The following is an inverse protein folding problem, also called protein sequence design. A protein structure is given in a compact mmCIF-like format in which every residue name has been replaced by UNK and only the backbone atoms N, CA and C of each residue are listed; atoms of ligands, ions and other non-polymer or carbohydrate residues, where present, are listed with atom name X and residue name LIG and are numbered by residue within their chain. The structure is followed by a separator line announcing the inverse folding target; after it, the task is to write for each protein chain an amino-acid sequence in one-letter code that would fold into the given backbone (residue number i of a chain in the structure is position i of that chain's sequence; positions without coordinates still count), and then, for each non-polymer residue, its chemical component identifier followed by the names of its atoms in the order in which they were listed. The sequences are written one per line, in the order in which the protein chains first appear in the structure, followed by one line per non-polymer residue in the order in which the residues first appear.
data_IF_403694733695
#
_entry.id   IF_403694733695
#
_cell.length_a   1.000
_cell.length_b   1.000
_cell.length_c   1.000
_cell.angle_alpha   90.00
_cell.angle_beta   90.00
_cell.angle_gamma   90.00
#
_symmetry.space_group_name_H-M   'P 1'
#
loop_
_entity.id
_entity.type
_entity.pdbx_description
1 polymer ?
#
# COMPACT_ATOMS: atom_id res chain seq x y z
N UNK A 1 -9.89 -0.19 3.63
CA UNK A 1 -9.50 0.35 1.91
C UNK A 1 -8.77 -1.16 1.89
N UNK A 2 -9.13 -1.01 0.44
CA UNK A 2 -7.55 -2.56 -0.09
C UNK A 2 -6.29 -2.60 -0.79
N UNK A 3 -5.53 -2.59 -0.12
CA UNK A 3 -4.29 -2.78 -0.80
C UNK A 3 -3.48 -2.38 -2.32
N UNK A 4 -4.37 -3.61 -3.06
CA UNK A 4 -4.29 -4.05 -4.25
C UNK A 4 -5.12 -2.42 -5.33
N UNK A 5 -5.66 -2.19 -4.48
CA UNK A 5 -6.18 -0.73 -4.93
C UNK A 5 -5.41 0.22 -5.06
N UNK A 6 -4.47 0.63 -4.02
CA UNK A 6 -3.50 1.70 -3.54
C UNK A 6 -1.95 0.95 -4.74
N UNK A 7 -1.81 -0.31 -4.59
CA UNK A 7 -1.12 -0.96 -5.77
C UNK A 7 -1.02 -0.58 -7.15
N UNK A 8 -1.97 -0.56 -7.52
CA UNK A 8 -2.50 -0.52 -8.91
C UNK A 8 -2.12 0.98 -9.51
N UNK A 9 -2.59 1.99 -8.68
CA UNK A 9 -2.80 3.09 -8.36
C UNK A 9 -1.29 3.82 -8.95
N UNK A 10 -0.52 3.38 -7.87
CA UNK A 10 0.84 3.77 -7.67
C UNK A 10 1.25 3.15 -8.87
N UNK A 11 1.07 1.72 -9.51
CA UNK A 11 2.07 1.45 -10.90
C UNK A 11 1.42 2.20 -11.74
N UNK A 12 0.30 2.61 -12.01
CA UNK A 12 -0.02 3.71 -12.81
C UNK A 12 0.63 4.95 -13.00
N UNK A 13 1.22 5.18 -11.87
CA UNK A 13 2.08 6.21 -11.75
C UNK A 13 3.64 6.29 -11.60
N UNK A 14 3.73 4.88 -12.54
CA UNK A 14 5.36 4.16 -12.33
C UNK A 14 5.94 4.19 -11.10
N UNK A 15 5.26 3.92 -10.24
CA UNK A 15 5.97 3.54 -8.59
C UNK A 15 5.89 2.09 -8.66
N UNK A 16 6.41 1.54 -8.39
CA UNK A 16 6.90 0.10 -7.98
C UNK A 16 6.82 -0.13 -6.40
N UNK A 17 5.61 -0.48 -5.60
CA UNK A 17 5.17 -0.90 -4.24
C UNK A 17 4.90 -2.16 -4.40
N UNK A 18 4.85 -2.81 -3.19
CA UNK A 18 4.44 -3.92 -2.64
C UNK A 18 3.40 -3.98 -1.74
N UNK A 19 2.29 -5.24 -1.78
CA UNK A 19 1.32 -5.32 -0.36
C UNK A 19 1.51 -6.83 0.66
N UNK A 20 0.90 -6.41 1.67
CA UNK A 20 0.99 -7.69 2.44
C UNK A 20 2.38 -8.24 2.65
N UNK A 21 2.68 -9.50 2.84
CA UNK A 21 3.80 -10.41 3.39
C UNK A 21 4.87 -10.33 2.04
N UNK A 22 5.03 -9.39 1.63
CA UNK A 22 5.70 -9.29 0.01
C UNK A 22 5.73 -10.21 -0.71
N UNK A 23 5.28 -11.59 -0.72
CA UNK A 23 5.09 -12.63 -1.90
C UNK A 23 3.68 -12.46 -1.85
N UNK A 24 3.09 -12.11 -3.02
CA UNK A 24 1.52 -12.16 -3.14
C UNK A 24 1.58 -14.17 -3.90
N UNK A 25 1.10 -14.93 -2.88
CA UNK A 25 0.63 -16.43 -3.09
C UNK A 25 -0.77 -16.09 -3.35
N UNK A 26 -1.56 -16.62 -4.52
CA UNK A 26 -2.34 -16.48 -5.10
C UNK A 26 -3.94 -16.62 -4.13
N UNK A 27 -3.53 -16.33 -3.03
CA UNK A 27 -4.87 -16.25 -1.83
C UNK A 27 -4.60 -14.93 -0.82
N UNK A 28 -5.70 -14.53 -0.88
CA UNK A 28 -6.33 -13.37 -0.07
C UNK A 28 -5.91 -13.10 1.22
N UNK A 29 -4.99 -13.34 2.02
CA UNK A 29 -4.89 -13.67 2.83
C UNK A 29 -3.99 -12.78 3.66
N UNK A 30 -4.23 -12.31 4.45
CA UNK A 30 -3.47 -11.19 5.23
C UNK A 30 -2.05 -10.74 5.69
N UNK A 31 -1.25 -10.54 5.98
CA UNK A 31 0.32 -10.56 5.94
C UNK A 31 0.30 -11.38 7.52
N UNK A 32 0.49 -12.58 7.41
CA UNK A 32 0.99 -13.26 8.65
C UNK A 32 2.05 -12.85 9.39
N UNK A 33 2.66 -11.53 9.35
CA UNK A 33 3.65 -10.42 10.11
C UNK A 33 2.83 -9.47 10.60
N UNK A 34 1.55 -9.31 10.16
CA UNK A 34 0.88 -7.74 10.44
C UNK A 34 0.30 -8.36 11.57
N UNK A 35 -0.17 -9.37 11.67
CA UNK A 35 -0.67 -10.45 12.25
C UNK A 35 -0.53 -10.72 13.57
N UNK A 36 0.98 -11.19 13.48
CA UNK A 36 2.03 -11.63 14.54
C UNK A 36 1.99 -10.75 15.28
N UNK A 37 1.98 -9.31 14.75
CA UNK A 37 2.22 -7.83 15.28
C UNK A 37 0.96 -7.20 15.94
N UNK A 38 -0.29 -8.24 16.64
CA UNK A 38 -1.65 -7.87 17.04
C UNK A 38 -2.45 -7.11 16.40
N UNK A 39 -2.01 -6.58 14.34
CA UNK A 39 -2.86 -6.29 14.18
C UNK A 39 -4.37 -7.35 13.58
N UNK A 40 -5.58 -6.41 13.85
CA UNK A 40 -6.58 -7.29 12.75
C UNK A 40 -6.41 -7.39 11.29
N UNK A 41 -7.14 -8.55 11.04
CA UNK A 41 -6.94 -8.93 9.45
C UNK A 41 -7.17 -7.88 8.66
N UNK A 42 -8.64 -6.91 9.05
CA UNK A 42 -9.02 -6.17 8.30
C UNK A 42 -8.43 -5.05 8.25
N UNK A 43 -7.09 -4.71 9.31
CA UNK A 43 -6.27 -3.72 8.86
C UNK A 43 -5.49 -3.69 8.25
N UNK A 44 -4.56 -5.49 8.03
CA UNK A 44 -3.57 -5.80 7.15
C UNK A 44 -3.61 -5.79 5.79
N UNK A 45 -5.36 -5.94 5.46
CA UNK A 45 -5.37 -5.75 3.88
C UNK A 45 -5.44 -4.62 3.32
N UNK A 46 -5.44 -3.21 3.77
CA UNK A 46 -4.69 -2.14 3.53
C UNK A 46 -3.39 -1.70 3.51
N UNK A 47 -2.59 -2.79 4.01
CA UNK A 47 -0.99 -2.78 3.65
C UNK A 47 -0.19 -2.12 2.95
N UNK A 48 0.55 -1.12 2.63
CA UNK A 48 1.35 -1.25 1.71
C UNK A 48 3.15 -0.98 2.56
N UNK A 49 3.57 -1.56 1.67
CA UNK A 49 4.89 -2.03 1.77
C UNK A 49 6.30 -1.02 0.75
N UNK A 50 6.84 -0.57 1.30
CA UNK A 50 8.00 0.13 0.32
C UNK A 50 9.68 0.20 0.71
N UNK A 51 10.22 -0.39 -0.41
CA UNK A 51 11.69 -0.45 0.09
C UNK A 51 12.34 0.21 -0.62
N UNK A 52 13.17 1.02 -0.06
CA UNK A 52 14.13 1.70 -0.70
C UNK A 52 15.85 1.53 -1.01
N UNK A 53 16.30 1.82 -1.85
CA UNK A 53 17.55 1.10 -2.68
C UNK A 53 18.48 2.49 -2.59
N UNK A 54 20.03 2.07 -3.27
CA UNK A 54 20.63 3.32 -3.10
C UNK A 54 20.84 4.19 -3.76
N UNK A 55 20.38 4.23 -4.97
CA UNK A 55 19.96 5.12 -6.12
C UNK A 55 18.46 6.00 -6.34
N UNK A 56 17.71 4.93 -4.87
CA UNK A 56 16.45 6.63 -4.51
C UNK A 56 17.13 7.88 -3.86
N UNK A 57 15.99 8.68 -4.80
CA UNK A 57 16.74 10.53 -4.55
C UNK A 57 15.68 10.96 -3.28
N UNK A 58 15.86 12.08 -2.90
CA UNK A 58 14.65 12.70 -2.07
C UNK A 58 13.62 12.96 -3.06
N UNK A 59 13.67 13.84 -4.09
CA UNK A 59 12.78 13.77 -4.95
C UNK A 59 12.04 12.67 -5.56
N UNK A 60 12.18 11.38 -5.39
CA UNK A 60 11.33 10.19 -5.75
C UNK A 60 10.86 10.35 -4.74
N UNK A 61 11.47 9.96 -3.14
CA UNK A 61 10.51 10.24 -1.77
C UNK A 61 8.99 11.14 -2.13
N UNK A 62 9.38 12.17 -2.35
CA UNK A 62 8.78 13.53 -2.51
C UNK A 62 7.65 13.20 -3.40
N UNK A 63 7.81 12.63 -4.32
CA UNK A 63 6.98 12.14 -5.48
C UNK A 63 5.83 11.14 -5.30
N UNK A 64 6.62 9.89 -4.16
CA UNK A 64 6.24 8.81 -3.64
C UNK A 64 4.90 9.39 -3.04
N UNK A 65 5.56 10.00 -1.80
CA UNK A 65 4.80 10.92 -0.51
C UNK A 65 3.33 11.73 -1.37
N UNK A 66 3.77 11.95 -2.39
CA UNK A 66 2.55 13.25 -2.24
C UNK A 66 1.33 12.23 -3.53
N UNK A 67 2.00 10.93 -4.26
CA UNK A 67 1.38 9.88 -5.00
C UNK A 67 0.51 8.97 -4.20
N UNK A 68 0.86 8.73 -2.88
CA UNK A 68 0.10 8.56 -1.67
C UNK A 68 -1.00 9.18 -1.18
N UNK A 69 -0.28 10.15 -0.80
CA UNK A 69 -1.36 10.78 -0.26
C UNK A 69 -2.93 11.66 -0.91
N UNK A 70 -2.84 11.93 -2.48
CA UNK A 70 -3.82 11.83 -4.04
C UNK A 70 -4.53 10.49 -3.55
N UNK A 71 -3.58 8.95 -3.89
CA UNK A 71 -4.43 8.02 -4.12
C UNK A 71 -5.12 7.78 -2.45
N UNK A 72 -4.79 7.90 -1.50
CA UNK A 72 -5.58 7.69 -0.23
C UNK A 72 -7.15 8.56 0.25
N UNK A 73 -6.14 10.06 -0.81
CA UNK A 73 -7.83 10.98 -0.64
C UNK A 73 -8.75 9.95 -1.53
N UNK A 74 -8.30 10.26 -2.45
CA UNK A 74 -9.28 9.43 -3.36
C UNK A 74 -10.21 8.00 -3.13
N UNK A 75 -9.17 7.43 -2.42
CA UNK A 75 -10.05 5.82 -2.12
C UNK A 75 -11.00 6.00 -0.73
N UNK A 76 -11.01 7.04 0.08
CA UNK A 76 -11.26 7.09 1.23
C UNK A 76 -12.73 7.94 1.00
N UNK A 77 -13.00 9.04 -0.61
CA UNK A 77 -13.67 9.60 -1.07
C UNK A 77 -14.73 9.23 -1.66
N UNK A 78 -14.24 7.86 -2.17
CA UNK A 78 -15.53 6.84 -2.98
C UNK A 78 -15.81 5.46 -1.80
N UNK A 79 -15.25 5.61 -0.64
CA UNK A 79 -15.35 4.53 0.50
C UNK A 79 -16.52 4.75 1.02
N UNK A 80 -17.41 3.91 1.33
CA UNK A 80 -18.84 4.10 1.98
C UNK A 80 -18.52 4.11 3.73
N UNK A 81 -16.89 3.79 4.01
CA UNK A 81 -16.63 3.69 5.55
C UNK A 81 -15.76 4.51 5.78
N UNK A 82 -15.38 5.56 4.66
CA UNK A 82 -14.58 6.90 5.04
C UNK A 82 -13.01 6.57 5.58
N UNK A 83 -12.38 5.07 5.82
CA UNK A 83 -10.79 5.07 6.01
C UNK A 83 -11.21 3.73 5.38
#
# INVERSE_FOLDING_TARGET
MEGESLLLFLDSKGIAVSTGSACSSKKLEPSHVLMSLGLKAEECHGSLRITMGRSNTHEDVDYVARSITEAVERFRSISALGR
#
